data_IF_932497954796
#
_entry.id   IF_932497954796
#
_cell.length_a   1.000
_cell.length_b   1.000
_cell.length_c   1.000
_cell.angle_alpha   90.00
_cell.angle_beta   90.00
_cell.angle_gamma   90.00
#
_symmetry.space_group_name_H-M   'P 1'
#
loop_
_entity.id
_entity.type
_entity.pdbx_description
1 polymer ?
#
# COMPACT_ATOMS: atom_id res chain seq x y z
N UNK A 1 -24.43 -2.07 10.52
CA UNK A 1 -24.46 -1.95 8.81
C UNK A 1 -23.17 -2.56 8.30
N UNK A 2 -23.01 -3.24 6.78
CA UNK A 2 -22.49 -3.90 6.21
C UNK A 2 -22.04 -2.52 4.71
N UNK A 3 -20.70 -2.72 4.10
CA UNK A 3 -20.32 -2.14 3.45
C UNK A 3 -20.39 -3.37 1.89
N UNK A 4 -20.76 -2.54 1.29
CA UNK A 4 -20.83 -3.35 -0.70
C UNK A 4 -19.65 -2.75 -1.40
N UNK A 5 -18.64 -3.56 -1.64
CA UNK A 5 -17.57 -2.94 -2.81
C UNK A 5 -18.09 -4.32 -3.86
N UNK A 6 -17.86 -3.79 -5.01
CA UNK A 6 -18.06 -4.38 -6.27
C UNK A 6 -16.57 -5.17 -6.24
N UNK A 7 -15.41 -4.74 -5.52
CA UNK A 7 -14.35 -5.95 -5.80
C UNK A 7 -13.86 -5.71 -4.43
N UNK A 8 -13.30 -6.89 -4.12
CA UNK A 8 -12.59 -6.49 -2.65
C UNK A 8 -11.00 -7.66 -2.93
N UNK A 9 -9.98 -7.24 -2.58
CA UNK A 9 -9.21 -7.47 -2.47
C UNK A 9 -8.68 -7.97 -1.12
N UNK A 10 -8.48 -9.21 -0.84
CA UNK A 10 -8.14 -9.98 1.04
C UNK A 10 -6.71 -9.81 0.95
N UNK A 11 -5.47 -9.06 1.73
CA UNK A 11 -4.44 -9.19 1.99
C UNK A 11 -3.79 -8.14 1.14
N UNK A 12 -3.38 -7.01 2.18
CA UNK A 12 -2.76 -5.95 2.46
C UNK A 12 -1.33 -6.07 1.80
N UNK A 13 -0.60 -6.78 0.95
CA UNK A 13 0.87 -6.56 0.99
C UNK A 13 0.52 -6.90 -0.92
N UNK A 14 2.15 -6.74 -1.34
CA UNK A 14 2.67 -6.16 -2.38
C UNK A 14 1.84 -6.00 -3.35
N UNK A 15 1.15 -7.76 -3.91
CA UNK A 15 0.03 -7.94 -4.96
C UNK A 15 -1.47 -7.18 -5.21
N UNK A 16 -1.61 -6.82 -3.47
CA UNK A 16 -2.51 -6.22 -3.92
C UNK A 16 -2.50 -4.47 -4.16
N UNK A 17 -1.14 -4.29 -3.64
CA UNK A 17 -1.21 -2.68 -4.00
C UNK A 17 -1.43 -2.72 -5.78
N UNK A 18 -0.01 -3.41 -6.26
CA UNK A 18 0.23 -3.54 -7.82
C UNK A 18 -1.41 -3.83 -8.42
N UNK A 19 -2.69 -4.19 -7.47
CA UNK A 19 -4.02 -5.05 -8.43
C UNK A 19 -4.36 -3.99 -7.99
N UNK A 20 -4.54 -2.77 -7.09
CA UNK A 20 -4.92 -2.02 -6.98
C UNK A 20 -4.57 -0.73 -7.99
N UNK A 21 -3.56 -0.26 -8.43
CA UNK A 21 -2.65 0.13 -9.44
C UNK A 21 -3.17 0.03 -10.42
N UNK A 22 -3.14 -1.69 -11.15
CA UNK A 22 -3.76 -1.88 -12.31
C UNK A 22 -5.70 -1.51 -12.09
N UNK A 23 -5.88 -1.68 -11.39
CA UNK A 23 -7.55 -1.70 -11.31
C UNK A 23 -7.84 0.02 -11.66
N UNK A 24 -6.88 1.06 -10.87
CA UNK A 24 -6.77 2.56 -11.37
C UNK A 24 -6.60 2.67 -12.49
N UNK A 25 -5.53 2.12 -13.04
CA UNK A 25 -5.20 2.26 -14.64
C UNK A 25 -6.37 2.09 -15.60
N UNK A 26 -6.96 0.98 -15.45
CA UNK A 26 -8.23 0.30 -16.13
C UNK A 26 -9.91 1.25 -15.61
N UNK A 27 -9.36 2.41 -14.85
CA UNK A 27 -10.55 3.35 -14.65
C UNK A 27 -11.34 2.94 -14.14
N UNK A 28 -11.30 2.09 -12.94
CA UNK A 28 -12.19 1.48 -11.49
C UNK A 28 -12.52 2.96 -11.21
N UNK A 29 -13.60 3.07 -10.82
CA UNK A 29 -14.21 4.32 -9.91
C UNK A 29 -14.08 4.11 -8.42
N UNK A 30 -14.01 5.69 -8.08
CA UNK A 30 -13.60 5.62 -6.45
C UNK A 30 -14.55 4.92 -5.34
N UNK A 31 -14.41 3.99 -4.76
CA UNK A 31 -15.34 3.67 -4.08
C UNK A 31 -15.51 2.06 -4.28
N UNK A 32 -15.23 1.90 -5.42
CA UNK A 32 -15.50 0.32 -6.26
C UNK A 32 -14.68 -0.71 -5.14
N UNK A 33 -13.67 -0.56 -5.19
CA UNK A 33 -12.86 -1.40 -4.45
C UNK A 33 -12.31 -1.08 -3.57
N UNK A 34 -12.26 -1.91 -2.34
CA UNK A 34 -11.57 -2.41 -1.26
C UNK A 34 -10.78 -3.07 -1.02
N UNK A 35 -9.34 -2.91 -0.37
CA UNK A 35 -8.42 -3.78 0.14
C UNK A 35 -8.50 -3.97 1.36
N UNK A 36 -8.92 -5.30 2.21
CA UNK A 36 -8.83 -5.84 3.75
C UNK A 36 -7.88 -6.10 3.75
N UNK A 37 -6.97 -6.08 5.20
CA UNK A 37 -6.00 -6.21 5.02
C UNK A 37 -5.91 -6.54 7.01
N UNK A 38 -5.02 -7.71 7.44
CA UNK A 38 -4.83 -7.89 8.91
C UNK A 38 -3.64 -7.27 9.34
N UNK A 39 -2.79 -6.48 8.68
CA UNK A 39 -1.81 -6.03 9.34
C UNK A 39 -2.41 -4.37 8.86
N UNK A 40 -1.99 -3.28 10.53
CA UNK A 40 -2.38 -2.22 10.63
C UNK A 40 -1.48 -1.11 9.59
N UNK A 41 -0.21 -1.55 9.04
CA UNK A 41 0.60 -1.07 8.40
C UNK A 41 0.00 -1.07 6.66
N UNK A 42 0.53 0.48 6.44
CA UNK A 42 0.23 0.72 4.89
C UNK A 42 1.29 -0.48 3.87
N UNK A 43 0.83 -0.54 2.58
CA UNK A 43 1.36 -1.62 1.62
C UNK A 43 2.52 -1.24 1.56
N UNK A 44 3.66 -2.44 2.12
CA UNK A 44 4.77 -2.45 1.62
C UNK A 44 5.99 -3.49 1.37
N UNK A 45 6.92 -3.60 0.52
CA UNK A 45 7.87 -3.95 -0.51
C UNK A 45 8.18 -5.27 1.15
N UNK A 46 8.09 -6.33 1.36
CA UNK A 46 8.51 -7.23 2.28
C UNK A 46 9.89 -7.90 1.90
N UNK A 47 9.99 -7.69 0.61
CA UNK A 47 11.63 -7.81 0.41
C UNK A 47 12.80 -6.79 0.71
N UNK A 48 11.94 -5.51 1.32
CA UNK A 48 13.13 -4.45 2.05
C UNK A 48 13.10 -5.10 3.42
N UNK A 49 12.54 -5.64 3.77
CA UNK A 49 12.43 -6.20 5.52
C UNK A 49 13.22 -7.11 5.66
N UNK A 50 13.81 -7.74 5.14
CA UNK A 50 15.12 -9.26 5.39
C UNK A 50 16.67 -8.81 4.47
N UNK A 51 16.10 -7.61 4.01
CA UNK A 51 17.64 -7.27 3.09
C UNK A 51 17.89 -5.69 3.69
N UNK A 52 17.55 -4.59 3.18
CA UNK A 52 17.70 -3.07 3.03
C UNK A 52 17.42 -2.45 4.75
N UNK A 53 16.37 -3.08 5.19
CA UNK A 53 15.80 -3.02 6.64
C UNK A 53 16.67 -3.30 7.54
N UNK A 54 17.55 -4.15 7.24
CA UNK A 54 18.59 -5.01 8.59
C UNK A 54 19.77 -4.88 8.21
N UNK A 55 20.21 -3.47 7.69
CA UNK A 55 21.72 -3.21 7.28
C UNK A 55 21.87 -1.98 8.54
N UNK A 56 22.78 -1.84 8.74
CA UNK A 56 23.23 -0.38 9.50
C UNK A 56 23.18 0.69 8.95
N UNK A 57 22.34 1.63 9.91
CA UNK A 57 22.58 3.24 9.09
C UNK A 57 23.54 3.57 8.34
N UNK A 58 23.81 3.34 6.97
CA UNK A 58 24.95 3.91 6.46
C UNK A 58 25.91 3.57 5.17
N UNK A 59 25.11 1.60 5.12
CA UNK A 59 25.37 1.44 4.02
C UNK A 59 24.84 1.66 2.67
N UNK A 60 23.90 2.12 2.30
CA UNK A 60 22.74 3.11 1.92
C UNK A 60 22.35 4.06 2.42
N UNK A 61 22.31 5.43 2.10
CA UNK A 61 22.10 6.52 3.28
C UNK A 61 20.25 6.21 3.51
N UNK A 62 20.63 6.82 4.61
CA UNK A 62 18.85 7.12 5.35
C UNK A 62 17.85 6.55 4.40
N UNK A 63 17.66 5.20 4.63
CA UNK A 63 16.54 4.64 4.53
C UNK A 63 16.12 4.53 5.01
N UNK A 64 15.41 4.47 6.30
CA UNK A 64 14.61 4.16 7.68
C UNK A 64 13.37 5.06 7.19
N UNK A 65 13.16 5.97 6.73
CA UNK A 65 12.33 6.96 5.68
C UNK A 65 11.99 6.27 4.87
N UNK A 66 12.60 5.57 3.65
CA UNK A 66 12.41 5.21 2.03
C UNK A 66 11.08 4.54 2.13
N UNK A 67 11.34 3.05 3.16
CA UNK A 67 9.85 2.01 3.18
C UNK A 67 9.09 2.54 3.69
N UNK A 68 9.01 4.07 4.34
CA UNK A 68 7.31 4.99 4.65
C UNK A 68 7.16 5.31 3.36
N UNK A 69 8.18 5.89 2.52
CA UNK A 69 7.72 7.00 1.76
C UNK A 69 7.51 6.82 0.18
N UNK A 70 7.72 5.93 0.17
CA UNK A 70 7.74 5.35 -1.58
C UNK A 70 5.79 4.85 -1.97
N UNK A 71 5.06 4.62 -0.85
CA UNK A 71 3.63 4.31 -0.55
C UNK A 71 2.63 5.34 -0.63
N UNK A 72 3.37 6.22 0.67
CA UNK A 72 2.41 7.32 1.47
C UNK A 72 2.21 8.66 0.36
N UNK A 73 3.28 8.94 -0.57
CA UNK A 73 2.98 9.82 -1.66
C UNK A 73 2.00 9.63 -2.58
N UNK A 74 1.91 8.05 -2.88
CA UNK A 74 0.64 7.80 -3.77
C UNK A 74 -0.96 7.40 -3.43
N UNK A 75 -0.61 7.03 -2.02
CA UNK A 75 -2.24 6.55 -1.50
C UNK A 75 -2.61 8.29 -0.64
N UNK A 76 -1.49 9.50 -0.65
CA UNK A 76 -2.21 10.80 -0.21
C UNK A 76 -3.11 11.79 -1.11
N UNK A 77 -2.67 10.74 -2.62
CA UNK A 77 -3.80 11.79 -3.38
C UNK A 77 -5.26 10.71 -3.32
N UNK A 78 -5.26 9.28 -3.24
CA UNK A 78 -6.66 8.38 -3.12
C UNK A 78 -7.17 8.57 -1.95
N UNK A 79 -6.36 8.92 -0.48
CA UNK A 79 -7.22 8.74 0.31
C UNK A 79 -7.94 10.10 0.79
N UNK A 80 -8.17 11.17 0.59
CA UNK A 80 -8.85 12.47 1.19
C UNK A 80 -10.27 11.98 1.42
N UNK A 81 -10.73 11.06 1.29
CA UNK A 81 -12.21 10.81 1.86
C UNK A 81 -12.52 9.30 2.62
N UNK A 82 -11.81 9.83 3.57
CA UNK A 82 -12.32 8.86 5.12
C UNK A 82 -12.40 9.44 6.14
N UNK A 83 -13.52 10.57 6.17
CA UNK A 83 -14.30 11.34 7.05
C UNK A 83 -15.60 10.48 6.92
#
# INVERSE_FOLDING_TARGET
>A
MGRAFVYVIVGGRVAAGYAALEFTNRGVPPGELCIVSGESILLYERLALSKGYLLPEGVFGNRRLMVHLQFLRHLERTTRTWN
#
